data_IF_987253258283
#
_entry.id   IF_987253258283
#
_cell.length_a   1.000
_cell.length_b   1.000
_cell.length_c   1.000
_cell.angle_alpha   90.00
_cell.angle_beta   90.00
_cell.angle_gamma   90.00
#
_symmetry.space_group_name_H-M   'P 1'
#
loop_
_entity.id
_entity.type
_entity.pdbx_description
1 polymer ?
#
# COMPACT_ATOMS: atom_id res chain seq x y z
N UNK A 1 -4.20 51.11 -19.63
CA UNK A 1 -3.67 51.41 -18.51
C UNK A 1 -4.29 50.80 -17.42
N UNK A 2 -3.99 49.43 -17.67
CA UNK A 2 -4.58 48.65 -16.01
C UNK A 2 -3.93 48.57 -14.69
N UNK A 3 -4.74 49.44 -14.26
CA UNK A 3 -3.90 49.34 -12.56
C UNK A 3 -4.10 47.97 -12.08
N UNK A 4 -2.67 47.38 -11.53
CA UNK A 4 -2.49 46.38 -10.90
C UNK A 4 -2.85 46.88 -9.35
N UNK A 5 -3.41 46.16 -8.81
CA UNK A 5 -4.20 46.08 -7.33
C UNK A 5 -2.41 45.51 -6.88
N UNK A 6 -2.21 45.89 -6.28
CA UNK A 6 -0.93 45.60 -4.94
C UNK A 6 -2.04 45.23 -3.86
N UNK A 7 -2.31 43.73 -3.41
CA UNK A 7 -2.65 43.72 -1.94
C UNK A 7 -1.53 43.64 -1.13
N UNK A 8 -1.38 44.67 -0.46
CA UNK A 8 -0.90 44.62 1.14
C UNK A 8 -0.82 44.19 2.17
N UNK A 9 -0.59 43.20 2.45
CA UNK A 9 -1.32 42.76 3.85
C UNK A 9 -0.83 43.70 5.27
N UNK A 10 -2.12 43.88 5.74
CA UNK A 10 -2.23 44.50 7.11
C UNK A 10 -2.63 43.75 7.87
N UNK A 11 -2.09 43.15 8.86
CA UNK A 11 -2.09 42.64 9.97
C UNK A 11 -2.92 43.45 10.84
N UNK A 12 -3.79 43.79 11.31
CA UNK A 12 -5.21 44.05 11.93
C UNK A 12 -5.75 43.39 12.73
N UNK A 13 -5.44 43.60 14.01
CA UNK A 13 -6.10 42.88 15.36
C UNK A 13 -7.80 42.95 15.51
N UNK A 14 -8.72 42.14 15.96
CA UNK A 14 -9.87 41.81 16.77
C UNK A 14 -11.26 43.23 16.55
N UNK A 15 -12.05 42.57 15.38
CA UNK A 15 -13.49 43.30 15.95
C UNK A 15 -14.28 42.11 16.09
N UNK A 16 -14.97 41.59 17.28
CA UNK A 16 -15.96 40.60 17.50
C UNK A 16 -17.41 41.08 16.96
N UNK A 17 -18.19 40.18 15.70
CA UNK A 17 -19.47 40.88 16.02
C UNK A 17 -19.92 39.18 15.71
N UNK A 18 -21.13 39.40 16.70
CA UNK A 18 -21.53 38.27 16.92
C UNK A 18 -23.37 38.04 15.68
N UNK A 19 -23.14 37.43 14.50
CA UNK A 19 -24.19 37.16 13.81
C UNK A 19 -24.07 35.60 14.06
N UNK A 20 -25.63 35.17 13.87
CA UNK A 20 -25.90 34.01 13.67
C UNK A 20 -25.94 33.40 12.56
N UNK A 21 -24.76 33.77 11.67
CA UNK A 21 -24.87 33.04 9.82
C UNK A 21 -24.67 31.92 9.93
N UNK A 22 -25.38 31.00 9.14
CA UNK A 22 -24.69 29.09 9.16
C UNK A 22 -23.80 29.28 8.25
N UNK A 23 -22.63 29.25 9.79
CA UNK A 23 -21.28 29.14 9.25
C UNK A 23 -20.93 28.08 8.36
N UNK A 24 -20.24 28.22 7.34
CA UNK A 24 -19.74 26.73 6.68
C UNK A 24 -18.35 26.82 7.18
N UNK A 25 -18.32 25.95 7.59
CA UNK A 25 -16.98 25.72 8.30
C UNK A 25 -15.71 25.52 7.44
N UNK A 26 -14.73 26.40 6.76
CA UNK A 26 -13.39 26.13 6.40
C UNK A 26 -13.17 24.76 7.30
N UNK A 27 -11.90 24.17 6.81
CA UNK A 27 -11.87 22.71 7.02
C UNK A 27 -10.49 22.42 6.12
N UNK A 28 -9.08 21.56 6.69
CA UNK A 28 -7.70 21.52 6.55
C UNK A 28 -8.11 20.00 6.44
N UNK A 29 -7.92 19.32 5.78
CA UNK A 29 -7.65 18.01 6.07
C UNK A 29 -6.28 17.40 5.62
N UNK A 30 -5.47 16.26 6.20
CA UNK A 30 -4.44 15.58 6.33
C UNK A 30 -4.58 14.06 6.15
N UNK A 31 -4.04 13.72 4.99
CA UNK A 31 -4.56 12.15 4.80
C UNK A 31 -3.02 11.62 4.12
N UNK A 32 -2.86 10.87 4.27
CA UNK A 32 -2.04 9.96 3.79
C UNK A 32 -2.14 8.82 2.43
N UNK A 33 -1.95 8.67 1.62
CA UNK A 33 -1.55 7.89 0.44
C UNK A 33 -2.07 6.51 0.85
N UNK A 34 -1.06 6.14 1.93
CA UNK A 34 -1.03 4.76 2.53
C UNK A 34 -0.79 4.83 3.99
N UNK A 35 -1.81 3.95 4.70
CA UNK A 35 -1.46 3.75 6.37
C UNK A 35 0.23 3.51 6.79
N UNK A 36 0.77 2.94 5.72
CA UNK A 36 2.26 2.29 6.25
C UNK A 36 3.07 2.23 5.39
N UNK A 37 4.22 2.46 5.90
CA UNK A 37 5.74 2.94 4.55
C UNK A 37 6.33 2.21 5.07
N UNK A 38 7.70 2.09 4.62
CA UNK A 38 8.90 1.07 4.49
C UNK A 38 9.89 1.74 4.73
N UNK A 39 11.08 1.32 5.40
CA UNK A 39 12.17 2.36 5.90
C UNK A 39 12.57 1.98 4.14
N UNK A 40 13.23 3.22 4.54
CA UNK A 40 14.08 3.52 2.81
C UNK A 40 13.01 3.66 1.64
N UNK A 41 11.93 3.60 1.67
CA UNK A 41 11.11 3.85 0.68
C UNK A 41 9.92 5.16 0.92
N UNK A 42 9.17 5.54 0.11
CA UNK A 42 8.61 7.27 0.04
C UNK A 42 6.71 7.13 0.41
N UNK A 43 6.48 8.13 1.24
CA UNK A 43 4.88 8.02 1.50
C UNK A 43 4.55 9.47 0.73
N UNK A 44 3.22 9.41 0.58
CA UNK A 44 2.52 10.37 0.32
C UNK A 44 1.10 11.19 1.43
N UNK A 45 1.72 12.17 1.36
CA UNK A 45 0.47 13.01 2.35
C UNK A 45 -0.06 13.91 1.62
N UNK A 46 -1.14 13.73 1.54
CA UNK A 46 -1.92 15.34 1.04
C UNK A 46 -2.24 15.90 2.16
N UNK A 47 -2.90 16.96 1.98
CA UNK A 47 -3.45 18.41 3.31
C UNK A 47 -4.01 18.60 2.04
N UNK A 48 -5.10 19.06 2.21
CA UNK A 48 -6.44 19.93 1.33
C UNK A 48 -7.23 20.68 2.14
N UNK A 49 -7.15 21.92 1.77
CA UNK A 49 -8.17 22.66 2.45
C UNK A 49 -9.65 23.39 1.67
N UNK A 50 -10.08 23.41 2.27
CA UNK A 50 -11.66 23.16 1.75
C UNK A 50 -12.49 24.41 2.32
N UNK A 51 -13.21 25.41 1.43
CA UNK A 51 -13.88 26.27 2.42
C UNK A 51 -15.54 26.42 1.06
N UNK A 52 -16.57 25.89 1.88
CA UNK A 52 -17.63 26.05 0.77
C UNK A 52 -17.89 27.03 0.58
N UNK A 53 -17.85 27.87 1.03
CA UNK A 53 -18.19 29.63 0.32
C UNK A 53 -17.23 30.42 -0.44
N UNK A 54 -16.29 29.22 -0.75
CA UNK A 54 -15.30 30.15 -1.90
C UNK A 54 -14.32 30.35 -0.54
N UNK A 55 -12.86 29.56 -1.43
CA UNK A 55 -11.26 29.80 -1.04
C UNK A 55 -11.03 31.31 -1.29
N UNK A 56 -10.19 32.42 -0.41
CA UNK A 56 -9.77 33.33 -0.40
C UNK A 56 -8.55 33.86 -0.33
N UNK A 57 -7.94 33.62 1.05
CA UNK A 57 -6.32 33.33 0.97
C UNK A 57 -6.02 31.98 2.06
N UNK A 58 -5.04 31.82 2.07
CA UNK A 58 -4.65 30.66 3.70
C UNK A 58 -3.23 30.88 3.80
N UNK A 59 -3.28 30.41 5.02
CA UNK A 59 -1.91 30.21 5.62
C UNK A 59 -2.11 29.09 6.70
N UNK A 60 -0.74 28.00 6.03
CA UNK A 60 -1.09 27.24 7.02
C UNK A 60 0.52 26.51 6.92
N UNK A 61 1.35 25.85 8.00
CA UNK A 61 2.37 25.06 8.51
C UNK A 61 2.16 23.75 8.83
N UNK A 62 2.72 22.55 7.97
CA UNK A 62 2.76 21.18 8.50
C UNK A 62 4.20 21.10 9.15
N UNK A 63 3.53 20.30 10.41
CA UNK A 63 4.39 19.51 11.34
C UNK A 63 4.69 17.66 10.82
N UNK A 64 5.93 17.60 11.21
CA UNK A 64 6.21 15.92 11.05
C UNK A 64 7.10 15.38 11.91
N UNK A 65 7.36 14.25 11.83
CA UNK A 65 8.05 13.99 12.56
C UNK A 65 9.30 13.81 11.93
N UNK A 66 10.27 14.54 12.38
CA UNK A 66 11.42 14.67 11.39
C UNK A 66 13.16 13.44 11.99
N UNK A 67 12.53 12.79 12.90
CA UNK A 67 13.42 11.83 13.75
C UNK A 67 12.99 10.52 12.64
N UNK A 68 11.50 10.16 11.90
CA UNK A 68 11.71 9.04 11.48
C UNK A 68 11.04 9.57 9.67
N UNK A 69 10.22 10.56 9.64
CA UNK A 69 10.53 10.97 7.98
C UNK A 69 11.85 12.19 7.71
N UNK A 70 11.95 12.17 6.45
CA UNK A 70 12.46 13.38 5.73
C UNK A 70 11.69 13.68 4.60
N UNK A 71 11.12 15.11 4.72
CA UNK A 71 10.40 15.70 3.42
C UNK A 71 11.43 16.03 1.93
N UNK A 72 11.08 15.24 1.25
CA UNK A 72 11.35 15.88 0.02
C UNK A 72 11.00 16.13 -1.18
N UNK A 73 9.76 16.81 -0.36
CA UNK A 73 8.77 17.53 -1.83
C UNK A 73 7.77 17.95 -0.81
N UNK A 74 6.97 19.79 -1.23
CA UNK A 74 6.67 20.19 -0.21
C UNK A 74 7.34 21.45 0.38
N UNK A 75 6.55 22.56 0.95
CA UNK A 75 6.87 23.34 1.74
C UNK A 75 6.13 23.16 2.89
N UNK A 76 6.46 23.18 3.82
CA UNK A 76 6.09 23.43 5.50
C UNK A 76 5.29 24.24 5.82
N UNK A 77 5.25 25.77 5.20
CA UNK A 77 5.00 26.82 5.50
C UNK A 77 4.14 27.35 3.82
N UNK A 78 3.19 27.28 4.08
CA UNK A 78 2.34 27.31 2.51
C UNK A 78 1.78 28.92 2.68
N UNK A 79 1.79 29.97 1.96
CA UNK A 79 0.91 30.87 1.71
C UNK A 79 -0.21 30.96 0.28
N UNK A 80 -1.06 31.47 0.49
CA UNK A 80 -2.10 31.00 -0.82
C UNK A 80 -3.09 31.83 -0.98
N UNK A 81 -3.79 31.94 -2.09
CA UNK A 81 -4.49 32.42 -2.64
C UNK A 81 -5.45 32.23 -3.33
N UNK A 82 -6.18 32.73 -4.39
CA UNK A 82 -7.23 32.05 -4.84
C UNK A 82 -7.83 33.96 -5.81
N UNK A 83 -7.84 33.69 -7.36
CA UNK A 83 -7.62 35.44 -7.99
C UNK A 83 -9.16 35.16 -8.54
N UNK A 84 -9.87 34.36 -8.35
CA UNK A 84 -11.21 34.46 -8.82
C UNK A 84 -12.42 33.63 -8.29
N UNK A 85 -13.29 33.87 -8.07
CA UNK A 85 -14.28 33.14 -7.02
C UNK A 85 -14.76 31.86 -7.58
N UNK A 86 -15.41 30.98 -6.49
CA UNK A 86 -15.54 29.67 -6.89
C UNK A 86 -15.25 28.67 -6.90
N UNK A 87 -13.70 28.79 -6.53
CA UNK A 87 -13.02 27.76 -5.72
C UNK A 87 -13.01 27.67 -4.53
N UNK A 88 -13.64 26.15 -4.11
CA UNK A 88 -13.66 25.76 -2.89
C UNK A 88 -13.04 25.24 -2.06
N UNK A 89 -12.03 24.41 -3.12
CA UNK A 89 -11.20 23.22 -2.52
C UNK A 89 -9.60 23.53 -3.29
N UNK A 90 -8.16 23.50 -2.27
CA UNK A 90 -7.10 23.16 -2.73
C UNK A 90 -6.26 22.06 -2.17
N UNK A 91 -5.44 20.96 -3.12
CA UNK A 91 -4.82 20.05 -2.02
C UNK A 91 -3.60 20.13 -2.54
N UNK A 92 -2.25 20.00 -1.49
CA UNK A 92 -1.43 20.68 -1.57
C UNK A 92 -0.58 18.74 -1.43
N UNK A 93 0.67 18.28 -1.95
CA UNK A 93 1.19 16.97 -1.69
C UNK A 93 2.80 17.18 -1.02
N UNK A 94 3.06 16.53 -0.24
CA UNK A 94 4.08 16.07 0.44
C UNK A 94 4.64 14.66 0.38
N UNK A 95 5.84 14.31 0.00
CA UNK A 95 6.68 13.15 -0.47
C UNK A 95 7.36 13.26 0.77
N UNK A 96 7.42 11.98 1.96
CA UNK A 96 8.86 11.59 2.64
C UNK A 96 9.39 10.67 2.01
N UNK A 97 10.96 10.31 2.74
CA UNK A 97 11.01 9.46 2.85
C UNK A 97 11.36 8.88 4.36
N UNK A 98 11.18 7.45 4.31
CA UNK A 98 11.22 6.62 5.32
C UNK A 98 12.46 6.55 6.20
N UNK A 99 13.09 6.67 7.30
CA UNK A 99 14.07 6.98 7.86
C UNK A 99 14.18 5.77 8.99
N UNK A 100 13.07 5.30 9.59
CA UNK A 100 13.46 4.37 10.27
C UNK A 100 11.83 3.77 10.58
N UNK A 101 12.00 2.37 11.48
CA UNK A 101 11.01 1.91 11.84
C UNK A 101 10.08 3.05 12.93
N UNK A 102 8.29 2.80 13.44
CA UNK A 102 7.88 3.66 14.32
C UNK A 102 6.58 4.37 13.84
N UNK A 103 6.01 4.96 14.23
CA UNK A 103 4.52 5.49 13.76
C UNK A 103 5.47 7.27 13.94
N UNK A 104 4.71 7.54 12.60
CA UNK A 104 5.02 9.17 12.05
C UNK A 104 3.72 10.16 12.30
N UNK A 105 3.53 11.13 12.76
CA UNK A 105 3.00 11.93 12.84
C UNK A 105 3.23 12.93 11.89
N UNK A 106 2.22 12.80 10.44
CA UNK A 106 2.26 14.64 9.78
C UNK A 106 0.85 15.39 10.00
N UNK A 107 0.75 16.61 10.63
CA UNK A 107 -0.35 17.35 11.02
C UNK A 107 0.11 18.89 10.47
N UNK A 108 -1.20 19.32 10.81
CA UNK A 108 -0.94 21.10 10.74
C UNK A 108 -0.54 21.60 12.22
N UNK A 109 0.26 22.28 12.04
CA UNK A 109 0.57 23.39 13.87
C UNK A 109 -0.04 24.34 13.41
N UNK A 110 -0.26 25.19 12.50
CA UNK A 110 -1.26 26.17 12.73
C UNK A 110 -2.02 26.18 11.08
N UNK A 111 -2.92 27.16 11.21
CA UNK A 111 -3.48 27.31 10.05
C UNK A 111 -4.57 28.98 10.45
N UNK A 112 -4.91 29.80 8.80
CA UNK A 112 -5.50 31.03 8.88
C UNK A 112 -5.93 30.85 7.62
N UNK A 113 -7.10 30.86 7.60
CA UNK A 113 -8.57 31.20 6.63
C UNK A 113 -9.17 32.63 6.44
N UNK A 114 -9.08 33.28 5.15
CA UNK A 114 -9.78 34.05 4.65
C UNK A 114 -10.72 33.74 3.37
N UNK A 115 -11.97 33.79 3.66
CA UNK A 115 -12.98 33.18 2.84
C UNK A 115 -12.90 34.18 1.94
N UNK A 116 -13.62 33.64 0.05
CA UNK A 116 -13.43 34.84 -0.72
C UNK A 116 -14.56 35.97 -0.19
N UNK A 117 -15.18 35.98 0.37
CA UNK A 117 -16.03 37.02 0.93
C UNK A 117 -15.65 37.64 2.22
N UNK A 118 -14.08 37.73 2.40
CA UNK A 118 -13.02 38.44 3.20
C UNK A 118 -13.84 38.19 4.69
N UNK A 119 -14.58 37.32 4.71
CA UNK A 119 -14.23 36.89 6.50
C UNK A 119 -13.48 35.47 6.97
N UNK A 120 -13.16 35.83 8.12
CA UNK A 120 -11.84 35.08 8.91
C UNK A 120 -12.67 33.86 8.96
N UNK A 121 -12.18 32.98 9.07
CA UNK A 121 -12.84 31.33 9.13
C UNK A 121 -11.44 30.83 9.67
N UNK A 122 -11.72 29.76 10.57
CA UNK A 122 -11.31 28.90 11.93
C UNK A 122 -10.86 27.69 11.31
N UNK A 123 -10.20 27.14 10.70
CA UNK A 123 -10.27 25.69 10.38
C UNK A 123 -9.54 24.23 11.92
N UNK A 124 -10.41 23.57 12.21
CA UNK A 124 -9.53 22.69 13.25
C UNK A 124 -8.33 21.81 12.56
N UNK A 125 -7.07 22.00 13.43
CA UNK A 125 -6.09 21.16 12.96
C UNK A 125 -6.78 19.31 12.91
N UNK A 126 -5.85 19.03 11.92
CA UNK A 126 -5.48 17.68 11.46
C UNK A 126 -4.61 17.03 11.35
N UNK A 127 -4.88 15.96 11.22
CA UNK A 127 -3.06 14.78 11.33
C UNK A 127 -3.24 13.40 10.72
N UNK A 128 -2.43 13.19 10.10
CA UNK A 128 -2.39 11.71 10.30
C UNK A 128 -1.15 10.78 10.26
N UNK A 129 -1.06 9.42 10.91
CA UNK A 129 -0.28 8.91 11.19
C UNK A 129 -0.17 8.08 10.22
N UNK A 130 1.68 7.46 9.98
CA UNK A 130 1.67 6.80 9.25
C UNK A 130 2.69 5.70 9.84
N UNK A 131 2.25 4.30 9.91
CA UNK A 131 3.11 3.22 10.39
C UNK A 131 4.09 3.07 9.30
N UNK A 132 5.61 3.07 10.26
CA UNK A 132 6.86 3.04 9.59
C UNK A 132 7.43 1.49 9.88
N UNK A 133 7.75 0.74 8.89
CA UNK A 133 8.00 -0.85 9.19
C UNK A 133 9.34 -1.27 8.27
N UNK A 134 9.92 -2.18 8.67
CA UNK A 134 11.45 -2.47 8.01
C UNK A 134 11.03 -3.67 6.73
N UNK A 135 11.57 -3.75 5.93
CA UNK A 135 11.23 -4.98 5.16
C UNK A 135 11.62 -5.91 5.59
N UNK A 136 12.29 -6.25 6.77
CA UNK A 136 12.60 -7.43 7.17
C UNK A 136 11.21 -8.09 8.36
N UNK A 137 10.53 -6.93 8.63
CA UNK A 137 9.04 -7.28 9.24
C UNK A 137 8.23 -7.82 8.24
N UNK A 138 8.24 -7.01 7.22
CA UNK A 138 7.29 -7.35 6.35
C UNK A 138 7.85 -8.61 5.77
N UNK A 139 8.57 -9.28 5.29
CA UNK A 139 8.77 -10.43 5.42
C UNK A 139 8.36 -11.48 5.88
N UNK A 140 8.95 -11.39 7.30
CA UNK A 140 8.56 -11.80 8.32
C UNK A 140 7.57 -12.06 8.54
N UNK A 141 6.23 -11.96 8.17
CA UNK A 141 4.91 -11.70 8.34
C UNK A 141 4.17 -12.71 7.23
N UNK A 142 5.52 -13.05 5.81
CA UNK A 142 4.98 -13.42 4.86
C UNK A 142 4.51 -15.43 5.24
N UNK A 143 3.46 -16.09 4.97
CA UNK A 143 2.85 -17.10 5.13
C UNK A 143 4.34 -17.83 4.82
N UNK A 144 4.82 -19.28 5.25
CA UNK A 144 5.93 -19.75 5.31
C UNK A 144 5.52 -21.18 4.43
N UNK A 145 3.92 -21.40 4.21
CA UNK A 145 3.64 -22.41 3.61
C UNK A 145 3.75 -22.99 2.40
N UNK A 146 4.66 -24.13 2.18
CA UNK A 146 5.18 -24.68 1.47
C UNK A 146 4.47 -25.61 0.97
N UNK A 147 3.03 -26.75 1.53
CA UNK A 147 2.76 -27.75 1.65
C UNK A 147 1.99 -27.91 0.51
N UNK A 148 2.05 -29.16 -0.63
CA UNK A 148 1.05 -29.59 -1.25
C UNK A 148 -0.77 -30.04 -0.50
N UNK A 149 -1.90 -29.28 -0.73
CA UNK A 149 -3.03 -30.22 -0.15
C UNK A 149 -3.48 -31.37 -1.00
N UNK A 150 -2.71 -31.70 -2.49
CA UNK A 150 -2.84 -32.86 -2.70
C UNK A 150 -1.73 -33.37 -3.62
N UNK A 151 -1.79 -34.19 -4.09
CA UNK A 151 -1.12 -34.70 -4.98
C UNK A 151 -1.42 -36.07 -5.55
N UNK A 152 -0.96 -36.35 -6.80
CA UNK A 152 -1.73 -37.25 -7.90
C UNK A 152 -1.54 -37.93 -9.19
N UNK A 153 -1.54 -38.52 -9.98
CA UNK A 153 -1.46 -38.73 -11.24
C UNK A 153 -3.16 -38.93 -12.15
N UNK A 154 -3.50 -38.40 -12.60
CA UNK A 154 -5.04 -38.83 -13.30
C UNK A 154 -4.86 -40.32 -13.99
N UNK A 155 -5.99 -40.83 -13.53
CA UNK A 155 -6.12 -42.89 -13.45
C UNK A 155 -5.39 -43.46 -13.12
N UNK A 156 -4.47 -42.73 -12.19
CA UNK A 156 -3.39 -43.88 -11.42
C UNK A 156 -3.12 -43.23 -9.87
N UNK A 157 -3.11 -44.26 -8.93
CA UNK A 157 -2.20 -44.18 -7.69
C UNK A 157 -1.26 -44.25 -7.58
N UNK A 158 -0.96 -43.44 -6.99
CA UNK A 158 1.05 -43.24 -6.52
C UNK A 158 1.18 -44.04 -5.36
N UNK A 159 2.14 -44.35 -5.01
CA UNK A 159 2.25 -45.10 -3.75
C UNK A 159 3.34 -43.68 -3.23
N UNK A 160 3.77 -44.01 -1.43
CA UNK A 160 2.33 -43.95 -0.69
C UNK A 160 1.21 -42.70 -1.32
N UNK A 161 0.31 -43.56 -0.65
CA UNK A 161 -1.38 -42.22 -0.34
C UNK A 161 -0.43 -41.21 -0.15
N UNK A 162 -1.01 -39.91 -1.03
CA UNK A 162 -0.33 -38.72 -0.50
C UNK A 162 -0.45 -38.24 0.78
N UNK A 163 0.29 -37.76 1.51
CA UNK A 163 0.76 -36.94 2.72
C UNK A 163 1.63 -35.54 2.86
N UNK A 164 1.18 -34.94 2.78
CA UNK A 164 2.15 -33.67 3.05
C UNK A 164 3.02 -33.62 3.36
N UNK A 165 3.85 -34.72 4.29
CA UNK A 165 5.09 -34.44 4.74
C UNK A 165 5.86 -35.77 4.27
N UNK A 166 5.36 -36.52 3.65
CA UNK A 166 6.03 -37.26 2.36
C UNK A 166 6.46 -36.72 1.08
N UNK A 167 7.71 -36.76 0.82
CA UNK A 167 8.18 -36.15 -0.04
C UNK A 167 8.47 -36.95 -1.36
N UNK A 168 8.46 -38.68 -1.73
CA UNK A 168 8.66 -39.64 -2.55
C UNK A 168 7.59 -39.99 -2.44
N UNK A 169 7.23 -40.08 -4.19
CA UNK A 169 5.98 -41.07 -4.32
C UNK A 169 6.71 -42.19 -5.53
N UNK A 170 5.89 -43.24 -5.76
CA UNK A 170 6.47 -43.45 -7.15
C UNK A 170 4.71 -44.14 -7.88
N UNK A 171 4.67 -44.48 -9.14
CA UNK A 171 4.05 -44.79 -9.83
C UNK A 171 4.55 -45.55 -10.58
N UNK A 172 4.10 -47.42 -10.94
CA UNK A 172 3.92 -47.79 -12.25
C UNK A 172 3.13 -48.21 -13.17
N UNK A 173 3.25 -47.75 -14.52
CA UNK A 173 2.17 -47.68 -15.99
C UNK A 173 2.59 -48.92 -16.55
N UNK A 174 1.82 -49.16 -17.54
CA UNK A 174 2.46 -50.28 -18.94
C UNK A 174 2.75 -49.82 -19.63
N UNK A 175 3.66 -50.76 -20.39
CA UNK A 175 4.82 -50.50 -21.62
C UNK A 175 4.26 -49.08 -22.46
N UNK A 176 2.84 -49.19 -22.75
CA UNK A 176 2.22 -48.63 -24.06
C UNK A 176 1.67 -46.87 -23.44
N UNK A 177 2.25 -46.51 -21.96
CA UNK A 177 2.10 -45.08 -21.72
C UNK A 177 2.93 -44.47 -22.04
N UNK A 178 2.31 -43.08 -23.19
CA UNK A 178 3.51 -42.38 -23.26
C UNK A 178 3.35 -41.13 -22.84
N UNK A 179 2.45 -40.48 -21.96
CA UNK A 179 2.07 -39.36 -21.33
C UNK A 179 1.14 -39.52 -19.82
N UNK A 180 1.55 -39.02 -18.93
CA UNK A 180 0.64 -38.99 -17.75
C UNK A 180 0.43 -37.43 -17.06
N UNK A 181 -0.62 -36.89 -16.36
CA UNK A 181 -0.65 -35.72 -16.31
C UNK A 181 -0.87 -35.64 -14.46
N UNK A 182 0.07 -34.89 -14.28
CA UNK A 182 0.37 -35.23 -12.94
C UNK A 182 -0.05 -33.97 -12.31
N UNK A 183 -1.61 -34.20 -11.30
CA UNK A 183 -2.44 -33.33 -10.47
C UNK A 183 -1.91 -32.77 -9.42
N UNK A 184 -2.40 -31.72 -8.59
CA UNK A 184 -1.66 -31.03 -7.12
C UNK A 184 -2.50 -30.15 -6.93
N UNK A 185 -2.56 -29.64 -5.70
CA UNK A 185 -2.89 -28.25 -5.22
C UNK A 185 -2.41 -28.10 -4.02
N UNK A 186 -2.38 -26.60 -3.76
CA UNK A 186 -1.28 -26.08 -2.63
C UNK A 186 -2.44 -25.51 -1.56
N UNK A 187 -1.80 -26.00 -0.15
CA UNK A 187 -2.35 -25.66 0.89
C UNK A 187 -2.84 -24.23 1.18
N UNK A 188 -1.93 -24.01 0.83
CA UNK A 188 -2.18 -22.19 0.82
C UNK A 188 -2.05 -21.12 -0.28
N UNK A 189 -3.36 -20.53 -0.70
CA UNK A 189 -3.49 -19.90 -1.35
C UNK A 189 -2.06 -18.55 -2.21
N UNK A 190 -1.30 -18.19 -1.09
CA UNK A 190 -0.28 -17.31 -1.57
C UNK A 190 0.85 -18.21 -2.04
N UNK A 191 0.79 -19.58 -1.94
CA UNK A 191 2.10 -19.85 -2.62
C UNK A 191 1.65 -20.51 -4.05
N UNK A 192 3.15 -20.93 -4.75
CA UNK A 192 2.96 -21.18 -5.92
C UNK A 192 3.09 -23.05 -6.49
N UNK A 193 2.58 -23.34 -7.59
CA UNK A 193 3.51 -24.03 -7.54
C UNK A 193 4.06 -24.43 -8.97
N UNK A 194 5.00 -25.49 -9.20
CA UNK A 194 5.53 -26.15 -10.46
C UNK A 194 5.67 -27.23 -10.73
N UNK A 195 6.14 -28.13 -11.90
CA UNK A 195 5.72 -29.32 -12.21
C UNK A 195 4.28 -30.14 -12.24
N UNK A 196 3.44 -29.58 -12.13
CA UNK A 196 1.97 -29.79 -12.74
C UNK A 196 1.89 -29.73 -14.14
N UNK A 197 1.16 -30.60 -14.37
CA UNK A 197 0.59 -31.19 -15.75
C UNK A 197 0.66 -31.92 -16.96
N UNK A 198 0.57 -32.17 -18.16
CA UNK A 198 0.90 -33.65 -18.83
C UNK A 198 2.39 -33.52 -18.85
N UNK A 199 3.23 -34.65 -18.55
CA UNK A 199 4.94 -35.12 -18.93
C UNK A 199 4.91 -36.54 -19.76
N UNK A 200 5.33 -36.15 -20.64
CA UNK A 200 5.88 -37.27 -21.62
C UNK A 200 6.44 -38.31 -20.52
N UNK A 201 6.63 -39.44 -20.75
CA UNK A 201 7.27 -40.58 -19.94
C UNK A 201 7.91 -41.70 -21.01
N UNK A 202 8.91 -42.35 -20.79
CA UNK A 202 9.55 -42.90 -21.50
C UNK A 202 9.60 -44.67 -20.89
N UNK A 203 10.04 -45.35 -21.49
CA UNK A 203 10.43 -47.01 -21.07
C UNK A 203 11.33 -47.05 -19.81
N UNK A 204 11.25 -47.17 -18.58
CA UNK A 204 12.05 -47.47 -17.52
C UNK A 204 11.59 -46.56 -16.29
N UNK A 205 12.68 -45.28 -15.73
CA UNK A 205 11.91 -44.85 -14.62
C UNK A 205 12.11 -43.25 -15.30
N UNK A 206 11.19 -42.46 -14.90
CA UNK A 206 10.84 -41.55 -14.83
C UNK A 206 10.84 -40.32 -13.65
N UNK A 207 11.61 -39.25 -13.65
CA UNK A 207 11.35 -38.66 -12.34
C UNK A 207 10.78 -37.20 -12.93
N UNK A 208 10.19 -36.51 -11.48
CA UNK A 208 9.37 -35.26 -11.99
C UNK A 208 9.19 -34.48 -10.17
N UNK A 209 9.82 -33.80 -10.39
CA UNK A 209 9.73 -32.59 -9.24
C UNK A 209 8.68 -31.79 -8.83
N UNK A 210 7.83 -31.64 -8.19
CA UNK A 210 6.92 -30.69 -8.01
C UNK A 210 7.01 -29.69 -6.79
N UNK A 211 7.60 -28.78 -7.13
CA UNK A 211 8.01 -27.51 -6.16
C UNK A 211 6.81 -26.44 -5.67
N UNK A 212 6.59 -26.53 -4.82
CA UNK A 212 5.60 -25.69 -3.75
C UNK A 212 6.63 -24.17 -3.48
N UNK A 213 6.04 -23.27 -3.95
CA UNK A 213 7.14 -21.98 -3.11
C UNK A 213 5.94 -21.03 -2.20
N UNK A 214 6.51 -20.97 -1.19
CA UNK A 214 5.74 -20.46 0.06
C UNK A 214 6.07 -19.02 -0.92
N UNK A 215 4.52 -17.85 -0.09
CA UNK A 215 4.79 -16.09 -0.38
C UNK A 215 6.25 -15.66 0.40
N UNK A 216 7.03 -16.15 1.51
CA UNK A 216 8.25 -16.12 1.43
C UNK A 216 9.36 -16.08 1.09
N UNK A 217 9.14 -17.03 0.19
CA UNK A 217 10.15 -17.82 -1.20
C UNK A 217 10.95 -19.03 -0.56
N UNK A 218 10.29 -19.56 0.65
CA UNK A 218 10.55 -20.72 0.88
C UNK A 218 9.85 -21.77 -0.14
N UNK A 219 11.01 -22.77 -0.39
CA UNK A 219 10.17 -23.86 -1.25
C UNK A 219 10.25 -25.35 -0.60
N UNK A 220 9.43 -26.39 -0.81
CA UNK A 220 9.43 -27.47 -0.79
C UNK A 220 9.09 -28.53 -2.34
N UNK A 221 10.19 -29.49 -2.44
CA UNK A 221 9.68 -30.52 -3.12
C UNK A 221 9.53 -31.46 -3.10
N UNK A 222 8.38 -32.18 -3.72
CA UNK A 222 7.63 -33.91 -3.76
C UNK A 222 8.53 -34.31 -5.38
N UNK A 223 9.25 -35.53 -5.16
CA UNK A 223 9.54 -36.17 -5.84
C UNK A 223 8.80 -37.25 -6.06
N UNK A 224 8.18 -37.41 -7.91
CA UNK A 224 7.94 -38.39 -8.47
C UNK A 224 8.45 -39.23 -9.29
N UNK A 225 8.46 -40.88 -9.08
CA UNK A 225 9.22 -41.51 -9.42
C UNK A 225 8.32 -42.04 -10.42
N UNK A 226 8.14 -42.01 -12.12
CA UNK A 226 7.14 -43.05 -12.81
C UNK A 226 7.86 -43.87 -13.63
N UNK A 227 7.80 -45.42 -13.18
CA UNK A 227 8.71 -46.63 -14.14
C UNK A 227 7.21 -47.10 -15.21
N UNK A 228 8.01 -47.04 -16.46
CA UNK A 228 7.22 -47.42 -17.45
C UNK A 228 7.60 -48.86 -17.20
N UNK A 229 6.62 -50.11 -17.56
CA UNK A 229 7.17 -51.42 -17.57
C UNK A 229 7.50 -51.42 -19.12
#
# INVERSE_FOLDING_TARGET
MTKKKIFIFFLLSFFFFCGIDNVFAASISVAGTTSEGVVGGNVTVNVTVNEPSGLGAWEFNVSYDSSILTLTSGETHVVDYVQSPGQTRKTYSYKFTVKKEGSANVGIASSNFVSYDEATRSAPKDSTTIKCIKRETIVANYSKNNNLASLGVKDYQISPSFNKNELNYTLEVEHDVEKITIEGSREDSKSSITGLGEKEVHEGANSFDIVVTAENGSTKTYHLTVTVK
#
